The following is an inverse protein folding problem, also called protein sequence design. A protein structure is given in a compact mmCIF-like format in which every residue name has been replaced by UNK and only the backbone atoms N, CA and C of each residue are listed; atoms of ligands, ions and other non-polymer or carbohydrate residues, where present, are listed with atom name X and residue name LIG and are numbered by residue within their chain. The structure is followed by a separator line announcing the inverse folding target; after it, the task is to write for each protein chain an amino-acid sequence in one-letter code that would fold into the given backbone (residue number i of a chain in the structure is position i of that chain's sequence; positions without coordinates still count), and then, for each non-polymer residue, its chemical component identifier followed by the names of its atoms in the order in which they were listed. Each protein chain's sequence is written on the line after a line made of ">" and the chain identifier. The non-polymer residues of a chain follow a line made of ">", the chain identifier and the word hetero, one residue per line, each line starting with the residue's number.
data_IF_688962900038
#
_entry.id   IF_688962900038
#
_cell.length_a   1.000
_cell.length_b   1.000
_cell.length_c   1.000
_cell.angle_alpha   90.00
_cell.angle_beta   90.00
_cell.angle_gamma   90.00
#
_symmetry.space_group_name_H-M   'P 1'
#
loop_
_entity.id
_entity.type
_entity.pdbx_description
1 polymer ?
#
# COMPACT_ATOMS: atom_id res chain seq x y z
N UNK A 1 2.66 -8.84 -5.60
CA UNK A 1 1.56 -7.77 -5.67
C UNK A 1 1.13 -7.94 -4.14
N UNK A 2 0.99 -9.24 -3.39
CA UNK A 2 0.28 -8.47 -2.21
C UNK A 2 1.53 -8.86 -1.10
N UNK A 3 2.72 -8.85 -0.86
CA UNK A 3 3.83 -8.69 -0.82
C UNK A 3 3.83 -7.02 -1.16
N UNK A 4 3.96 -6.14 -1.87
CA UNK A 4 3.69 -4.47 -2.45
C UNK A 4 3.22 -4.19 -0.95
N UNK A 5 1.70 -4.89 -1.76
CA UNK A 5 0.88 -4.28 -0.78
C UNK A 5 0.62 -4.18 0.42
N UNK A 6 1.15 -5.20 1.15
CA UNK A 6 1.37 -5.30 2.93
C UNK A 6 2.77 -4.66 3.32
N UNK A 7 3.41 -4.60 2.67
CA UNK A 7 4.78 -3.77 3.23
C UNK A 7 4.46 -2.05 2.88
N UNK A 8 3.59 -1.68 1.58
CA UNK A 8 3.34 -0.52 1.77
C UNK A 8 2.25 0.21 2.97
N UNK A 9 1.00 -0.92 2.96
CA UNK A 9 0.23 -0.56 3.78
C UNK A 9 0.73 -0.51 5.57
N UNK A 10 1.57 -1.74 5.95
CA UNK A 10 2.94 -1.39 6.78
C UNK A 10 3.80 -0.43 7.39
N UNK A 11 4.05 0.44 6.04
CA UNK A 11 4.44 1.69 6.51
C UNK A 11 3.47 2.89 6.51
N UNK A 12 2.48 2.88 5.97
CA UNK A 12 1.43 3.72 5.99
C UNK A 12 0.78 3.75 7.41
N UNK A 13 0.90 2.03 7.84
CA UNK A 13 0.70 2.08 9.72
C UNK A 13 1.46 2.84 10.38
N UNK A 14 2.90 3.01 10.13
CA UNK A 14 3.67 3.82 10.93
C UNK A 14 3.51 4.99 10.63
N UNK A 15 3.57 5.31 9.69
CA UNK A 15 3.46 7.08 9.24
C UNK A 15 1.91 7.78 9.38
N UNK A 16 0.86 6.86 10.13
CA UNK A 16 -0.23 7.21 10.34
C UNK A 16 -0.35 7.87 12.15
N UNK A 17 0.82 7.64 12.82
CA UNK A 17 0.89 8.64 14.05
C UNK A 17 1.69 9.43 13.62
N UNK A 18 1.85 9.81 12.35
CA UNK A 18 2.35 11.39 12.34
C UNK A 18 0.95 12.43 11.53
N UNK A 19 0.46 11.11 10.65
CA UNK A 19 -0.43 11.63 9.34
C UNK A 19 -1.90 12.03 9.82
N UNK A 20 -2.26 10.78 10.32
CA UNK A 20 -3.43 10.65 10.97
C UNK A 20 -4.11 10.64 12.46
N UNK A 21 -2.97 10.60 13.43
CA UNK A 21 -3.36 10.75 14.87
C UNK A 21 -4.10 12.14 15.08
N UNK A 22 -4.79 12.36 15.98
CA UNK A 22 -5.08 13.75 16.10
C UNK A 22 -3.50 14.23 17.21
N UNK A 23 -3.64 16.07 17.12
CA UNK A 23 -3.21 16.38 17.78
C UNK A 23 -2.49 16.56 19.07
N UNK A 24 -3.42 16.01 19.79
CA UNK A 24 -3.52 15.58 20.90
C UNK A 24 -3.12 14.36 21.62
N UNK A 25 -3.19 13.66 20.95
CA UNK A 25 -2.16 12.20 21.10
C UNK A 25 -0.51 12.47 20.74
N UNK A 26 -0.81 13.07 19.55
CA UNK A 26 0.88 13.60 19.65
C UNK A 26 1.34 14.23 20.64
N UNK A 27 0.72 15.29 21.15
CA UNK A 27 0.85 16.39 22.33
C UNK A 27 1.33 15.59 23.39
N UNK A 28 0.31 14.42 24.31
CA UNK A 28 0.88 13.54 25.16
C UNK A 28 1.64 12.55 25.20
N UNK A 29 2.53 12.28 23.80
CA UNK A 29 3.38 11.48 23.81
C UNK A 29 4.64 12.73 23.94
N UNK A 30 4.73 13.96 23.56
CA UNK A 30 5.95 14.58 23.36
C UNK A 30 5.97 15.23 25.06
N UNK A 31 5.00 16.02 24.76
CA UNK A 31 5.32 16.46 26.29
C UNK A 31 4.35 16.15 27.68
N UNK A 32 3.96 15.03 27.88
CA UNK A 32 3.76 14.26 29.05
C UNK A 32 4.43 12.56 28.85
N UNK A 33 5.36 12.21 28.03
CA UNK A 33 6.17 10.89 27.74
C UNK A 33 5.20 9.68 28.05
N UNK A 34 3.67 10.24 27.67
CA UNK A 34 2.89 9.08 27.57
C UNK A 34 2.68 8.74 26.40
N UNK A 35 2.77 7.12 26.40
CA UNK A 35 2.88 6.27 25.19
C UNK A 35 1.49 5.69 24.78
N UNK A 36 0.57 5.44 26.45
CA UNK A 36 -0.81 5.08 26.19
C UNK A 36 -1.54 5.35 25.10
N UNK A 37 -1.83 6.38 24.70
CA UNK A 37 -2.81 6.86 23.98
C UNK A 37 -2.33 6.57 22.26
N UNK A 38 -1.02 6.89 22.14
CA UNK A 38 -0.52 5.82 20.83
C UNK A 38 -0.48 4.91 20.76
N UNK A 39 -0.18 3.92 21.53
CA UNK A 39 -0.17 2.72 21.90
C UNK A 39 -1.52 2.02 21.36
N UNK A 40 -2.79 2.61 22.20
CA UNK A 40 -4.00 2.25 21.71
C UNK A 40 -4.35 2.92 20.03
N UNK A 41 -4.32 3.98 19.65
CA UNK A 41 -4.41 4.25 18.21
C UNK A 41 -3.69 3.23 17.40
N UNK A 42 -2.32 2.87 17.45
CA UNK A 42 -1.62 1.81 17.05
C UNK A 42 -2.57 0.34 17.17
N UNK A 43 -2.86 0.25 18.02
CA UNK A 43 -3.65 -1.10 17.89
C UNK A 43 -4.46 -1.56 17.61
N UNK A 44 -5.57 -0.11 17.36
CA UNK A 44 -7.09 0.34 16.41
C UNK A 44 -6.47 0.06 15.19
N UNK A 45 -5.66 0.58 14.90
CA UNK A 45 -4.90 0.79 13.04
C UNK A 45 -4.63 -0.41 12.69
N UNK A 46 -3.99 -1.44 13.31
CA UNK A 46 -3.21 -2.63 12.77
C UNK A 46 -3.89 -3.89 13.03
N UNK A 47 -5.70 -3.61 13.55
CA UNK A 47 -6.30 -4.49 13.22
C UNK A 47 -7.04 -4.86 12.03
N UNK A 48 -7.03 -3.54 11.57
CA UNK A 48 -7.52 -3.32 9.66
C UNK A 48 -6.93 -4.34 9.03
N UNK A 49 -7.39 -4.33 7.62
CA UNK A 49 -6.69 -5.22 6.85
C UNK A 49 -6.17 -4.49 5.76
N UNK A 50 -4.82 -5.11 5.19
CA UNK A 50 -4.37 -4.21 4.28
C UNK A 50 -4.78 -2.81 3.16
N UNK A 51 -6.00 -3.57 2.76
CA UNK A 51 -7.00 -2.47 1.74
C UNK A 51 -7.85 -1.90 2.66
N UNK A 52 -8.45 -1.95 3.81
CA UNK A 52 -8.81 -1.00 4.85
C UNK A 52 -7.68 0.24 5.23
N UNK A 53 -6.71 -0.24 4.89
CA UNK A 53 -5.53 0.90 5.83
C UNK A 53 -5.35 1.75 4.53
N UNK A 54 -5.42 1.10 3.12
CA UNK A 54 -5.00 1.66 2.43
C UNK A 54 -6.07 2.66 2.01
N UNK A 55 -7.36 2.26 1.72
CA UNK A 55 -8.53 3.12 1.94
C UNK A 55 -8.60 4.59 2.94
N UNK A 56 -8.33 4.17 4.13
CA UNK A 56 -8.21 4.71 5.46
C UNK A 56 -7.33 6.17 4.48
N UNK A 57 -5.98 5.61 4.35
CA UNK A 57 -5.30 6.68 3.90
C UNK A 57 -5.51 7.73 2.39
N UNK A 58 -6.38 7.04 1.73
CA UNK A 58 -6.81 7.56 0.52
C UNK A 58 -7.26 8.80 0.59
N UNK A 59 -9.03 8.36 1.56
CA UNK A 59 -9.79 9.18 1.81
C UNK A 59 -9.35 9.98 2.88
N UNK A 60 -8.71 9.76 3.96
CA UNK A 60 -8.37 11.03 5.05
C UNK A 60 -7.02 11.60 4.45
N UNK A 61 -6.44 11.85 3.49
CA UNK A 61 -5.27 12.49 2.49
C UNK A 61 -5.89 13.19 1.95
N UNK A 62 -6.84 13.18 1.40
CA UNK A 62 -7.92 13.30 0.28
C UNK A 62 -6.49 13.31 -1.32
N UNK A 63 -6.50 11.77 -1.37
CA UNK A 63 -5.72 11.19 -2.53
C UNK A 63 -6.32 11.76 -4.05
N UNK A 64 -5.65 11.82 -4.96
CA UNK A 64 -6.34 11.63 -6.29
C UNK A 64 -7.18 10.26 -6.62
N UNK A 65 -8.13 10.64 -6.81
CA UNK A 65 -9.07 9.74 -7.58
C UNK A 65 -8.33 8.61 -8.90
N UNK A 66 -7.49 9.33 -9.65
CA UNK A 66 -6.53 8.89 -10.00
C UNK A 66 -5.87 7.92 -9.76
N UNK A 67 -5.24 8.19 -8.89
CA UNK A 67 -4.02 7.32 -8.06
C UNK A 67 -5.02 5.94 -6.98
N UNK A 68 -5.79 6.38 -6.39
CA UNK A 68 -7.07 5.51 -5.82
C UNK A 68 -7.35 4.18 -6.76
N UNK A 69 -7.61 4.72 -8.35
CA UNK A 69 -8.31 3.83 -9.28
C UNK A 69 -7.18 2.93 -9.76
N UNK A 70 -5.82 3.17 -10.04
CA UNK A 70 -5.00 2.90 -10.29
C UNK A 70 -4.47 1.60 -9.25
N UNK A 71 -4.56 1.93 -7.83
CA UNK A 71 -4.33 0.69 -6.78
C UNK A 71 -5.22 0.04 -6.88
N UNK A 72 -6.54 -0.12 -6.79
CA UNK A 72 -7.82 -0.61 -6.89
C UNK A 72 -8.13 -1.41 -7.72
N UNK A 73 -8.03 -0.98 -9.06
CA UNK A 73 -8.54 -1.50 -9.64
C UNK A 73 -7.28 -2.67 -10.70
N UNK A 74 -6.01 -2.12 -10.50
CA UNK A 74 -4.53 -3.01 -10.78
C UNK A 74 -4.56 -4.34 -9.52
N UNK A 75 -5.34 -4.29 -8.19
CA UNK A 75 -5.24 -5.06 -7.53
C UNK A 75 -6.51 -6.01 -7.46
N UNK A 76 -7.25 -5.83 -8.24
CA UNK A 76 -8.85 -6.66 -8.36
C UNK A 76 -8.51 -7.34 -9.47
N UNK A 77 -7.93 -6.50 -10.56
CA UNK A 77 -6.93 -7.27 -11.75
C UNK A 77 -6.41 -8.50 -11.75
N UNK A 78 -5.69 -8.08 -10.61
CA UNK A 78 -4.67 -9.19 -9.78
C UNK A 78 -5.26 -10.29 -9.14
N UNK A 79 -6.22 -9.85 -8.67
CA UNK A 79 -7.32 -10.59 -8.11
C UNK A 79 -7.78 -11.64 -8.97
N UNK A 80 -8.23 -11.57 -9.89
CA UNK A 80 -9.04 -12.07 -10.90
C UNK A 80 -7.91 -13.01 -11.70
N UNK A 81 -7.12 -12.08 -11.82
CA UNK A 81 -6.10 -13.67 -13.02
C UNK A 81 -5.26 -14.99 -11.71
N UNK A 82 -5.39 -14.54 -10.35
CA UNK A 82 -5.18 -15.80 -9.37
C UNK A 82 -6.48 -16.33 -9.14
N UNK A 83 -7.53 -15.79 -9.92
CA UNK A 83 -8.80 -17.17 -9.61
C UNK A 83 -9.01 -17.64 -10.74
N UNK A 84 -8.25 -17.42 -12.31
CA UNK A 84 -8.53 -17.61 -13.29
C UNK A 84 -7.71 -18.98 -13.11
N UNK A 85 -8.04 -20.17 -13.11
CA UNK A 85 -7.49 -21.72 -12.99
C UNK A 85 -6.55 -21.86 -13.95
N UNK A 86 -6.62 -21.66 -14.92
CA UNK A 86 -6.02 -21.99 -16.16
C UNK A 86 -5.02 -21.03 -16.41
N UNK A 87 -4.81 -19.92 -16.02
CA UNK A 87 -3.78 -19.24 -15.82
C UNK A 87 -2.72 -19.30 -14.95
N UNK A 88 -3.10 -19.52 -13.49
CA UNK A 88 -3.01 -20.00 -12.44
C UNK A 88 -1.72 -21.04 -12.87
N UNK A 89 -2.39 -22.37 -13.25
CA UNK A 89 -1.48 -23.31 -13.06
C UNK A 89 -0.46 -23.48 -14.98
N UNK A 90 -0.73 -22.46 -15.96
CA UNK A 90 0.51 -21.91 -16.52
C UNK A 90 1.59 -21.35 -15.82
N UNK A 91 1.09 -20.13 -15.13
CA UNK A 91 2.50 -19.73 -14.33
C UNK A 91 2.83 -20.77 -13.42
N UNK A 92 2.76 -21.51 -13.04
CA UNK A 92 3.25 -22.37 -12.14
C UNK A 92 4.75 -23.51 -12.75
N UNK A 93 3.69 -23.36 -14.12
CA UNK A 93 4.81 -24.33 -14.86
C UNK A 93 5.67 -23.26 -15.77
N UNK A 94 5.70 -21.97 -15.54
CA UNK A 94 6.44 -21.39 -16.37
C UNK A 94 8.27 -21.65 -15.82
N UNK A 95 9.08 -21.60 -16.89
CA UNK A 95 10.31 -22.02 -16.84
C UNK A 95 10.49 -20.68 -16.88
N UNK A 96 12.08 -20.34 -16.57
CA UNK A 96 12.74 -19.35 -17.12
C UNK A 96 13.00 -18.59 -18.77
N UNK A 97 13.05 -19.65 -19.14
CA UNK A 97 13.42 -18.80 -20.73
C UNK A 97 11.57 -18.69 -20.97
N UNK A 98 10.95 -19.42 -20.86
CA UNK A 98 9.27 -18.80 -21.38
C UNK A 98 9.01 -17.37 -20.73
N UNK A 99 9.78 -17.25 -19.88
CA UNK A 99 8.93 -15.85 -18.96
C UNK A 99 8.96 -14.24 -19.75
N UNK A 100 10.35 -14.39 -20.73
CA UNK A 100 10.08 -13.07 -21.74
C UNK A 100 8.68 -12.70 -22.96
N UNK A 101 8.44 -14.13 -23.23
CA UNK A 101 7.73 -14.34 -24.59
C UNK A 101 6.07 -14.86 -23.64
N UNK A 102 6.05 -15.28 -22.65
CA UNK A 102 4.44 -15.76 -21.79
C UNK A 102 3.60 -14.53 -21.91
N UNK A 103 2.25 -14.66 -22.51
CA UNK A 103 1.88 -13.53 -22.70
C UNK A 103 0.53 -13.58 -21.36
N UNK A 104 0.49 -14.44 -20.22
CA UNK A 104 0.05 -14.50 -18.89
C UNK A 104 1.21 -13.57 -18.23
N UNK A 105 2.36 -14.19 -18.08
CA UNK A 105 3.26 -13.79 -17.34
C UNK A 105 3.49 -11.94 -17.81
N UNK A 106 3.58 -11.58 -18.97
CA UNK A 106 3.19 -10.22 -19.52
C UNK A 106 1.90 -9.15 -18.72
N UNK A 107 0.75 -9.70 -18.96
CA UNK A 107 -0.27 -9.40 -18.02
C UNK A 107 -0.12 -9.42 -16.82
N UNK A 108 0.62 -10.12 -15.89
CA UNK A 108 0.66 -10.19 -14.52
C UNK A 108 2.17 -8.87 -14.27
N UNK A 109 2.64 -8.89 -15.10
CA UNK A 109 4.04 -7.54 -15.37
C UNK A 109 3.34 -6.33 -15.66
N UNK A 110 2.41 -6.38 -16.36
CA UNK A 110 1.47 -4.65 -16.97
C UNK A 110 0.66 -4.47 -15.70
N UNK A 111 0.26 -5.44 -14.68
CA UNK A 111 -1.25 -5.39 -13.59
C UNK A 111 0.12 -4.51 -12.42
N UNK A 112 0.92 -5.23 -12.45
CA UNK A 112 2.12 -4.85 -11.26
C UNK A 112 2.60 -3.43 -11.44
N UNK A 113 3.15 -3.13 -13.02
CA UNK A 113 3.35 -1.87 -12.98
C UNK A 113 2.77 -0.81 -12.51
N UNK A 114 1.04 -1.15 -13.50
CA UNK A 114 -0.06 -0.26 -13.13
C UNK A 114 -0.49 0.15 -11.32
N UNK A 115 0.07 -0.95 -10.71
CA UNK A 115 -0.16 -1.03 -9.31
C UNK A 115 1.65 -0.28 -8.50
N UNK A 116 2.22 -0.33 -9.14
CA UNK A 116 3.94 0.49 -8.83
C UNK A 116 3.68 1.31 -8.97
N UNK A 117 3.12 2.31 -10.09
CA UNK A 117 2.94 3.58 -10.62
C UNK A 117 2.12 4.32 -9.62
N UNK A 118 0.90 3.50 -9.34
CA UNK A 118 0.13 3.80 -8.28
C UNK A 118 0.81 4.24 -6.79
N UNK A 119 1.04 3.10 -6.11
CA UNK A 119 1.88 3.55 -4.96
C UNK A 119 2.94 4.69 -5.39
N UNK A 120 4.16 5.07 -6.06
CA UNK A 120 4.56 5.73 -6.11
C UNK A 120 4.05 7.09 -6.09
N UNK A 121 3.14 7.82 -6.78
CA UNK A 121 2.39 8.54 -6.71
C UNK A 121 1.69 8.80 -5.25
N UNK A 122 1.38 7.91 -4.85
CA UNK A 122 0.78 8.17 -3.03
C UNK A 122 1.88 8.64 -2.21
N UNK A 123 3.34 8.00 -2.17
CA UNK A 123 4.23 8.07 -1.50
C UNK A 123 4.82 8.94 -1.89
N UNK A 124 5.02 9.63 -3.20
CA UNK A 124 5.66 10.72 -3.49
C UNK A 124 5.55 11.53 -4.29
N UNK A 125 4.15 12.11 -4.86
CA UNK A 125 3.57 13.04 -5.54
C UNK A 125 2.42 13.63 -4.88
N UNK A 126 1.35 12.65 -4.18
CA UNK A 126 -0.12 12.89 -4.15
C UNK A 126 -0.38 13.93 -3.17
N UNK A 127 0.56 13.20 -1.78
CA UNK A 127 0.76 14.67 -0.21
C UNK A 127 2.09 14.60 0.02
N UNK A 128 2.55 16.00 0.54
CA UNK A 128 3.90 16.15 1.21
C UNK A 128 4.16 16.06 2.37
N UNK A 129 3.25 15.49 3.13
CA UNK A 129 3.77 14.91 4.45
C UNK A 129 4.28 13.38 4.24
N UNK A 130 3.35 12.46 3.28
CA UNK A 130 3.70 11.66 3.45
C UNK A 130 4.74 11.38 2.30
N UNK A 131 5.15 12.16 1.30
CA UNK A 131 6.53 12.60 0.96
C UNK A 131 7.44 12.56 1.61
N UNK A 132 7.50 13.29 2.22
CA UNK A 132 8.11 13.94 3.41
C UNK A 132 8.89 12.48 4.70
N UNK A 133 7.87 11.94 4.97
CA UNK A 133 8.27 10.60 5.73
C UNK A 133 8.43 9.42 4.89
N UNK A 134 8.10 9.30 3.86
CA UNK A 134 8.91 8.40 2.61
C UNK A 134 10.24 8.97 2.38
N UNK A 135 10.63 9.78 2.14
CA UNK A 135 12.09 10.05 1.92
C UNK A 135 13.13 10.03 3.53
N UNK A 136 13.08 9.97 4.74
CA UNK A 136 13.29 9.91 5.86
C UNK A 136 13.74 8.89 6.57
N UNK A 137 11.82 7.94 6.41
CA UNK A 137 11.84 7.02 7.14
C UNK A 137 11.92 5.62 6.10
N UNK A 138 11.33 6.03 4.78
CA UNK A 138 11.39 4.69 4.10
C UNK A 138 12.14 3.99 3.41
N UNK A 139 12.98 2.68 3.94
CA UNK A 139 13.45 1.89 3.12
C UNK A 139 13.00 1.40 1.74
N UNK A 140 13.44 1.89 0.91
CA UNK A 140 13.16 1.19 -0.45
C UNK A 140 14.39 0.97 -1.24
#
# INVERSE_FOLDING_TARGET
>A
MSRKLIFATGMLSCFSCETLSSPEIREDLVKNHSTIAMEEYLRTSVQKTPLEILATFLLELKIKRETAVKLFSSYNAFLALLDDVEKRERLKKLSLEDIPTDVVFGEVRAISRVFQEGLTALFFHDDAKLRELTIFYGVF
#
